data_IF_786770282485
#
_entry.id   IF_786770282485
#
_cell.length_a   1.000
_cell.length_b   1.000
_cell.length_c   1.000
_cell.angle_alpha   90.00
_cell.angle_beta   90.00
_cell.angle_gamma   90.00
#
_symmetry.space_group_name_H-M   'P 1'
#
loop_
_entity.id
_entity.type
_entity.pdbx_description
1 polymer ?
#
# COMPACT_ATOMS: atom_id res chain seq x y z
N UNK A 1 -13.05 5.70 -14.55
CA UNK A 1 -11.87 5.93 -12.80
C UNK A 1 -13.34 6.28 -11.68
N UNK A 2 -12.64 5.58 -10.67
CA UNK A 2 -14.21 5.63 -9.64
C UNK A 2 -14.15 7.20 -9.16
N UNK A 3 -13.65 8.46 -9.86
CA UNK A 3 -13.48 9.33 -9.08
C UNK A 3 -12.99 9.72 -7.96
N UNK A 4 -11.61 9.08 -7.79
CA UNK A 4 -10.94 9.30 -6.62
C UNK A 4 -10.10 10.03 -7.08
N UNK A 5 -9.17 10.63 -6.13
CA UNK A 5 -7.78 11.68 -6.45
C UNK A 5 -6.40 10.40 -6.00
N UNK A 6 -6.00 9.88 -7.08
CA UNK A 6 -4.99 9.13 -6.64
C UNK A 6 -3.54 9.86 -6.57
N UNK A 7 -2.53 9.07 -6.24
CA UNK A 7 -1.24 9.12 -6.42
C UNK A 7 -0.52 7.98 -6.49
N UNK A 8 -0.01 8.16 -7.92
CA UNK A 8 0.70 6.69 -8.42
C UNK A 8 2.25 6.65 -8.05
N UNK A 9 2.56 4.86 -7.36
CA UNK A 9 4.11 5.01 -6.97
C UNK A 9 4.52 3.56 -7.63
N UNK A 10 5.48 3.56 -8.09
CA UNK A 10 6.17 2.51 -8.88
C UNK A 10 5.20 1.89 -9.92
N UNK A 11 3.96 2.80 -10.55
CA UNK A 11 3.11 1.88 -11.51
C UNK A 11 3.71 0.92 -12.78
N UNK A 12 4.96 1.85 -13.05
CA UNK A 12 5.54 1.11 -14.27
C UNK A 12 5.94 -0.44 -13.99
N UNK A 13 5.97 -1.38 -15.53
CA UNK A 13 6.22 -2.88 -15.00
C UNK A 13 7.93 -2.48 -15.32
N UNK A 14 8.60 -2.58 -14.18
CA UNK A 14 10.22 -2.86 -14.30
C UNK A 14 10.20 -4.25 -13.57
N UNK A 15 11.00 -5.16 -14.11
CA UNK A 15 11.17 -7.01 -14.11
C UNK A 15 13.09 -6.57 -12.70
N UNK A 16 13.01 -5.36 -12.98
CA UNK A 16 14.66 -5.25 -12.35
C UNK A 16 14.55 -5.03 -10.80
N UNK A 17 13.24 -4.50 -10.23
CA UNK A 17 12.78 -3.94 -9.36
C UNK A 17 13.61 -3.07 -8.16
N UNK A 18 13.60 -1.74 -9.16
CA UNK A 18 15.02 -1.09 -8.66
C UNK A 18 15.06 -0.12 -7.64
N UNK A 19 13.47 -0.30 -6.64
CA UNK A 19 12.95 0.71 -5.68
C UNK A 19 13.07 -0.67 -4.45
N UNK A 20 12.30 -1.67 -4.29
CA UNK A 20 12.31 -2.58 -3.24
C UNK A 20 11.10 -3.91 -3.98
N UNK A 21 11.72 -4.75 -3.34
CA UNK A 21 10.69 -6.17 -3.99
C UNK A 21 9.13 -5.78 -3.81
N UNK A 22 8.33 -6.27 -5.17
CA UNK A 22 6.84 -5.60 -4.99
C UNK A 22 6.62 -7.11 -4.26
N UNK A 23 6.48 -7.08 -2.85
CA UNK A 23 5.46 -7.54 -2.00
C UNK A 23 4.64 -6.93 -0.55
N UNK A 24 4.10 -6.93 -0.94
CA UNK A 24 3.60 -5.92 -0.18
C UNK A 24 3.01 -6.47 1.39
N UNK A 25 3.31 -7.63 1.62
CA UNK A 25 3.19 -8.18 2.90
C UNK A 25 3.87 -7.90 3.73
N UNK A 26 5.41 -7.07 3.44
CA UNK A 26 6.31 -7.16 4.26
C UNK A 26 6.13 -5.35 4.34
N UNK A 27 6.36 -4.82 5.57
CA UNK A 27 6.49 -3.19 6.10
C UNK A 27 7.43 -2.21 5.47
N UNK A 28 8.59 -3.57 5.52
CA UNK A 28 9.40 -2.43 5.01
C UNK A 28 9.33 -2.05 3.06
N UNK A 29 8.86 -2.76 2.23
CA UNK A 29 8.72 -2.33 1.43
C UNK A 29 7.10 -1.85 1.57
N UNK A 30 6.59 -1.10 2.28
CA UNK A 30 5.55 -0.02 2.42
C UNK A 30 5.86 1.39 2.56
N UNK A 31 6.79 1.20 3.01
CA UNK A 31 7.42 2.71 3.69
C UNK A 31 7.39 4.07 2.76
N UNK A 32 7.59 4.06 1.85
CA UNK A 32 7.15 4.59 0.54
C UNK A 32 5.93 5.68 0.15
N UNK A 33 5.01 4.15 0.48
CA UNK A 33 4.08 4.31 0.05
C UNK A 33 3.22 5.10 1.71
N UNK A 34 3.62 4.96 2.57
CA UNK A 34 3.24 5.00 4.23
C UNK A 34 3.65 7.01 4.05
N UNK A 35 4.73 7.26 3.48
CA UNK A 35 5.75 8.06 3.33
C UNK A 35 4.54 9.39 2.86
N UNK A 36 3.97 8.62 0.92
CA UNK A 36 3.24 9.45 0.41
C UNK A 36 1.92 9.94 1.34
N UNK A 37 1.60 8.51 1.94
CA UNK A 37 0.45 9.18 2.58
C UNK A 37 0.15 9.95 3.42
N UNK A 38 1.28 9.89 3.98
CA UNK A 38 1.19 11.12 4.96
C UNK A 38 1.65 12.68 4.71
N UNK A 39 2.58 12.50 3.68
CA UNK A 39 2.75 13.69 3.24
C UNK A 39 2.05 14.67 2.15
N UNK A 40 1.30 14.10 1.76
CA UNK A 40 0.04 14.28 0.99
C UNK A 40 -1.17 14.47 1.59
N UNK A 41 -1.44 13.48 2.71
CA UNK A 41 -2.52 13.62 3.78
C UNK A 41 -3.62 13.07 3.17
N UNK A 42 -3.67 11.93 2.73
CA UNK A 42 -4.24 11.00 1.58
C UNK A 42 -4.77 9.83 2.86
N UNK A 43 -6.00 9.67 3.19
CA UNK A 43 -7.02 8.82 3.37
C UNK A 43 -6.62 7.40 4.02
N UNK A 44 -6.02 6.90 3.16
CA UNK A 44 -5.13 5.30 2.55
C UNK A 44 -4.57 4.82 1.49
N UNK A 45 -3.63 4.17 1.74
CA UNK A 45 -2.59 3.66 0.84
C UNK A 45 -3.15 2.52 0.39
N UNK A 46 -3.07 1.88 -0.70
CA UNK A 46 -2.59 0.42 -1.31
C UNK A 46 -1.55 0.10 -2.12
N UNK A 47 -1.10 -0.95 -2.40
CA UNK A 47 0.14 -1.21 -2.52
C UNK A 47 -0.03 -3.26 -3.23
N UNK A 48 -0.02 -3.24 -4.34
CA UNK A 48 -0.11 -4.61 -4.70
C UNK A 48 1.38 -5.29 -4.65
N UNK A 49 1.34 -6.60 -5.26
CA UNK A 49 2.31 -7.21 -6.06
C UNK A 49 2.67 -7.20 -7.55
N UNK A 50 3.55 -8.63 -7.71
CA UNK A 50 3.69 -7.92 -9.13
C UNK A 50 2.45 -8.60 -10.24
N UNK A 51 1.58 -9.54 -9.66
CA UNK A 51 0.89 -10.13 -9.88
C UNK A 51 -0.61 -9.83 -9.83
N UNK A 52 -0.59 -8.88 -8.65
CA UNK A 52 -2.19 -8.21 -8.04
C UNK A 52 -2.57 -9.08 -7.55
N UNK A 53 -2.47 -10.27 -6.89
CA UNK A 53 -3.10 -11.12 -6.07
C UNK A 53 -2.64 -11.28 -4.50
N UNK A 54 -2.15 -10.18 -4.10
CA UNK A 54 -2.07 -10.00 -2.86
C UNK A 54 -1.90 -8.13 -2.54
N UNK A 55 -2.36 -7.69 -1.70
CA UNK A 55 -2.77 -6.86 -1.24
C UNK A 55 -2.48 -6.37 0.07
N UNK A 56 -1.28 -4.85 0.05
CA UNK A 56 -1.11 -4.27 1.61
C UNK A 56 -1.76 -2.77 1.65
N UNK A 57 -1.98 -2.88 3.18
CA UNK A 57 -2.79 -1.33 3.02
C UNK A 57 -2.04 -0.64 4.04
N UNK A 58 -2.04 0.49 3.87
CA UNK A 58 -1.68 1.75 4.97
C UNK A 58 -2.28 2.82 5.26
N UNK A 59 -2.58 3.02 6.80
CA UNK A 59 -3.71 3.93 7.01
C UNK A 59 -3.43 5.52 6.75
N UNK A 60 -4.12 6.19 7.10
CA UNK A 60 -3.58 7.61 6.96
C UNK A 60 -2.78 8.41 7.77
N UNK A 61 -2.13 7.40 9.28
CA UNK A 61 -1.05 7.87 9.90
C UNK A 61 -0.05 7.48 9.47
N UNK A 62 -0.20 6.82 8.40
CA UNK A 62 1.22 5.91 7.48
C UNK A 62 1.35 4.60 8.65
N UNK A 63 0.80 4.13 9.20
CA UNK A 63 0.73 2.65 9.93
C UNK A 63 0.04 1.45 8.71
N UNK A 64 0.99 0.72 8.82
CA UNK A 64 0.74 -0.93 7.81
C UNK A 64 -0.22 -1.58 8.78
N UNK A 65 -1.12 -1.92 7.75
CA UNK A 65 -2.48 -2.10 8.08
C UNK A 65 -2.24 -4.31 7.49
N UNK A 66 -1.97 -4.61 8.98
CA UNK A 66 -1.90 -5.99 9.08
C UNK A 66 -2.95 -6.68 8.94
N UNK A 67 -2.66 -7.73 7.92
CA UNK A 67 -4.12 -8.55 7.48
C UNK A 67 -4.99 -9.22 8.99
N UNK A 68 -4.06 -9.39 9.98
CA UNK A 68 -4.29 -10.15 11.22
C UNK A 68 -5.49 -8.82 11.73
N UNK A 69 -5.06 -7.33 12.03
CA UNK A 69 -5.87 -6.71 12.17
C UNK A 69 -7.66 -6.46 11.20
N UNK A 70 -7.57 -6.84 10.12
CA UNK A 70 -8.60 -6.81 9.35
C UNK A 70 -10.04 -7.61 10.03
N UNK A 71 -9.04 -8.79 10.38
CA UNK A 71 -10.53 -9.92 11.01
C UNK A 71 -11.21 -9.12 12.24
N UNK A 72 -10.16 -8.08 13.06
CA UNK A 72 -10.95 -7.33 14.40
C UNK A 72 -11.85 -6.29 14.16
N UNK A 73 -11.86 -6.41 13.04
CA UNK A 73 -12.81 -5.03 12.61
C UNK A 73 -14.62 -5.70 11.83
N UNK A 74 -14.23 -6.82 11.27
CA UNK A 74 -15.57 -7.95 10.70
C UNK A 74 -16.22 -8.64 11.58
N UNK A 75 -15.74 -8.51 13.03
CA UNK A 75 -16.67 -9.88 13.98
C UNK A 75 -17.01 -8.44 14.87
N UNK A 76 -17.49 -7.42 15.20
CA UNK A 76 -18.61 -6.55 15.08
C UNK A 76 -20.13 -6.11 14.64
#
# INVERSE_FOLDING_TARGET
>A
MLGCEHIDLYCDWDATEPNHGADPTRPKNMVDLAKVVVDNGCEFGLGADGDGDRIGAVDENGEFVYPESINRSVSQ
#
